data_IF_006044232844
#
_entry.id   IF_006044232844
#
_cell.length_a   1.000
_cell.length_b   1.000
_cell.length_c   1.000
_cell.angle_alpha   90.00
_cell.angle_beta   90.00
_cell.angle_gamma   90.00
#
_symmetry.space_group_name_H-M   'P 1'
#
loop_
_entity.id
_entity.type
_entity.pdbx_description
1 polymer ?
#
# COMPACT_ATOMS: atom_id res chain seq x y z
N UNK A 1 -5.01 19.11 2.69
CA UNK A 1 -4.59 20.51 3.18
C UNK A 1 -5.52 21.49 2.54
N UNK A 2 -5.97 21.80 1.42
CA UNK A 2 -7.20 22.74 0.79
C UNK A 2 -8.26 22.54 1.78
N UNK A 3 -8.62 21.23 1.86
CA UNK A 3 -10.11 20.76 2.21
C UNK A 3 -9.95 21.89 3.98
N UNK A 4 -9.23 21.53 4.44
CA UNK A 4 -9.12 22.07 5.80
C UNK A 4 -9.52 23.87 5.77
N UNK A 5 -8.84 24.87 4.77
CA UNK A 5 -8.85 25.84 4.87
C UNK A 5 -10.79 25.96 4.02
N UNK A 6 -11.46 24.78 3.28
CA UNK A 6 -12.38 24.84 2.24
C UNK A 6 -13.39 24.42 3.47
N UNK A 7 -13.19 24.01 4.63
CA UNK A 7 -14.60 23.40 5.87
C UNK A 7 -14.00 24.92 6.40
N UNK A 8 -13.29 25.49 6.85
CA UNK A 8 -13.04 26.40 8.15
C UNK A 8 -13.58 28.01 7.07
N UNK A 9 -13.97 28.39 5.86
CA UNK A 9 -13.98 30.02 5.07
C UNK A 9 -15.20 29.58 5.27
N UNK A 10 -16.09 27.95 5.35
CA UNK A 10 -17.33 28.11 5.49
C UNK A 10 -17.61 28.61 6.74
N UNK A 11 -17.01 28.04 8.03
CA UNK A 11 -17.85 28.61 9.06
C UNK A 11 -17.44 29.52 9.30
N UNK A 12 -16.39 30.79 9.22
CA UNK A 12 -16.53 31.60 9.27
C UNK A 12 -17.20 32.95 8.17
N UNK A 13 -17.78 31.87 6.82
CA UNK A 13 -18.50 33.16 6.11
C UNK A 13 -16.90 34.39 5.23
N UNK A 14 -15.65 33.63 5.42
CA UNK A 14 -15.03 34.16 4.77
C UNK A 14 -14.12 33.44 3.09
N UNK A 15 -13.70 34.41 2.98
CA UNK A 15 -12.36 33.83 1.82
C UNK A 15 -11.67 33.55 2.21
N UNK A 16 -11.08 32.17 1.20
CA UNK A 16 -9.68 31.76 1.74
C UNK A 16 -9.08 31.62 -0.38
N UNK A 17 -7.82 32.00 -0.82
CA UNK A 17 -7.51 31.65 -2.24
C UNK A 17 -6.43 31.22 -1.46
N UNK A 18 -5.87 29.42 -2.71
CA UNK A 18 -4.75 28.86 -2.02
C UNK A 18 -3.98 28.63 -3.40
N UNK A 19 -2.96 29.50 -3.75
CA UNK A 19 -2.08 29.49 -5.37
C UNK A 19 -0.99 28.56 -4.46
N UNK A 20 -0.56 27.14 -5.57
CA UNK A 20 0.04 26.11 -5.55
C UNK A 20 0.80 26.64 -6.29
N UNK A 21 2.23 26.44 -5.92
CA UNK A 21 3.52 26.65 -6.67
C UNK A 21 4.33 25.50 -6.80
N UNK A 22 3.91 24.26 -6.26
CA UNK A 22 4.35 22.73 -6.35
C UNK A 22 3.01 21.97 -6.39
N UNK A 23 3.91 21.17 -7.77
CA UNK A 23 2.53 20.03 -8.00
C UNK A 23 2.88 18.35 -6.70
N UNK A 24 2.04 17.76 -6.61
CA UNK A 24 2.11 16.55 -5.85
C UNK A 24 3.31 15.87 -6.70
N UNK A 25 4.04 14.70 -5.66
CA UNK A 25 4.92 14.29 -6.20
C UNK A 25 6.32 14.94 -6.61
N UNK A 26 6.08 16.60 -7.14
CA UNK A 26 7.80 16.82 -6.75
C UNK A 26 8.39 17.15 -5.68
N UNK A 27 9.69 16.55 -5.61
CA UNK A 27 11.07 16.94 -4.91
C UNK A 27 10.90 18.14 -4.40
N UNK A 28 10.76 18.39 -3.49
CA UNK A 28 11.20 19.97 -2.61
C UNK A 28 12.47 19.97 -1.60
N UNK A 29 12.77 20.93 -2.00
CA UNK A 29 14.31 21.59 -0.81
C UNK A 29 13.58 22.54 0.58
N UNK A 30 14.60 22.93 1.44
CA UNK A 30 14.40 22.94 3.00
C UNK A 30 13.93 24.61 2.24
N UNK A 31 13.53 25.45 2.52
CA UNK A 31 13.27 26.46 2.42
C UNK A 31 12.21 27.24 1.16
N UNK A 32 11.84 26.08 -0.12
CA UNK A 32 11.21 26.35 -1.03
C UNK A 32 9.90 26.28 -0.51
N UNK A 33 9.05 27.55 -1.30
CA UNK A 33 7.71 27.83 -0.81
C UNK A 33 7.15 26.80 -1.65
N UNK A 34 5.89 26.13 -1.37
CA UNK A 34 4.65 24.76 -1.92
C UNK A 34 3.66 25.75 -2.26
N UNK A 35 3.11 26.52 -1.15
CA UNK A 35 1.71 27.27 -2.07
C UNK A 35 1.66 28.79 -0.99
N UNK A 36 0.81 29.75 -1.46
CA UNK A 36 0.70 31.33 -0.92
C UNK A 36 -0.68 30.94 -0.90
N UNK A 37 -1.31 31.25 0.62
CA UNK A 37 -2.62 31.66 0.96
C UNK A 37 -2.78 33.08 1.34
N UNK A 38 -3.80 33.49 0.77
CA UNK A 38 -4.47 34.17 0.74
C UNK A 38 -5.67 34.02 1.72
N UNK A 39 -5.72 34.98 2.96
CA UNK A 39 -7.42 34.50 3.33
C UNK A 39 -7.23 35.80 4.93
N UNK A 40 -8.27 35.60 6.03
CA UNK A 40 -8.59 36.86 6.84
C UNK A 40 -7.46 35.97 7.76
N UNK A 41 -7.33 36.37 9.24
CA UNK A 41 -6.52 36.00 10.22
C UNK A 41 -6.89 35.08 10.84
N UNK A 42 -7.89 35.14 11.21
CA UNK A 42 -9.19 34.10 11.64
C UNK A 42 -8.73 32.11 11.06
N UNK A 43 -8.79 32.66 9.61
CA UNK A 43 -9.32 31.49 8.61
C UNK A 43 -7.60 30.86 8.57
N UNK A 44 -6.51 31.70 8.15
CA UNK A 44 -5.75 30.70 8.86
C UNK A 44 -4.61 30.03 10.00
N UNK A 45 -5.05 30.93 10.77
CA UNK A 45 -4.67 30.82 12.44
C UNK A 45 -5.29 29.22 12.67
N UNK A 46 -6.84 28.97 12.02
CA UNK A 46 -7.73 27.72 12.90
C UNK A 46 -7.36 26.79 11.88
N UNK A 47 -7.28 26.48 10.50
CA UNK A 47 -6.94 26.03 9.73
C UNK A 47 -5.51 25.48 9.29
N UNK A 48 -4.65 26.54 9.72
CA UNK A 48 -3.43 26.18 9.41
C UNK A 48 -2.25 24.76 9.79
N UNK A 49 -2.58 24.47 11.54
CA UNK A 49 -2.12 23.26 12.28
C UNK A 49 -2.78 21.71 11.51
N UNK A 50 -4.04 22.12 10.97
CA UNK A 50 -4.69 20.75 10.33
C UNK A 50 -4.40 20.41 9.02
N UNK A 51 -4.10 21.67 8.16
CA UNK A 51 -3.68 21.56 6.99
C UNK A 51 -2.53 20.84 7.03
N UNK A 52 -1.67 21.70 7.64
CA UNK A 52 0.00 21.48 8.03
C UNK A 52 0.30 20.05 8.54
N UNK A 53 -0.42 19.14 9.06
CA UNK A 53 -0.77 17.87 9.72
C UNK A 53 -0.80 17.17 8.49
N UNK A 54 -1.93 17.47 7.76
CA UNK A 54 -2.06 16.08 6.55
C UNK A 54 -0.54 16.71 5.13
N UNK A 55 -0.32 17.70 5.16
CA UNK A 55 0.63 17.74 4.21
C UNK A 55 1.90 17.17 4.48
N UNK A 56 2.26 17.26 5.64
CA UNK A 56 3.55 16.68 6.41
C UNK A 56 3.02 15.12 6.94
N UNK A 57 1.72 14.57 7.32
CA UNK A 57 2.13 13.54 6.91
C UNK A 57 2.05 12.25 5.71
N UNK A 58 1.32 13.10 4.60
CA UNK A 58 1.47 12.75 3.60
C UNK A 58 2.39 12.66 2.75
N UNK A 59 3.25 13.64 2.35
CA UNK A 59 4.29 13.88 1.90
C UNK A 59 5.66 12.92 3.04
N UNK A 60 5.44 12.62 3.99
CA UNK A 60 6.52 11.77 4.84
C UNK A 60 5.88 10.58 3.83
N UNK A 61 5.37 9.81 3.73
CA UNK A 61 4.46 8.46 2.89
C UNK A 61 4.66 8.62 1.57
N UNK A 62 4.60 9.39 1.23
CA UNK A 62 5.24 9.59 -0.31
C UNK A 62 6.47 9.52 -0.65
N UNK A 63 7.17 10.39 0.32
CA UNK A 63 8.81 9.94 0.05
C UNK A 63 9.40 9.27 1.10
N UNK A 64 8.98 8.54 1.81
CA UNK A 64 9.36 6.80 2.31
C UNK A 64 9.13 5.90 1.45
N UNK A 65 8.11 5.75 0.85
CA UNK A 65 7.48 5.08 -0.95
C UNK A 65 9.07 5.57 -1.83
N UNK A 66 8.81 6.39 -2.12
CA UNK A 66 9.99 6.70 -3.64
C UNK A 66 11.09 6.15 -2.76
N UNK A 67 11.36 6.53 -1.75
CA UNK A 67 12.92 5.84 -1.36
C UNK A 67 13.35 4.50 -1.24
N UNK A 68 11.77 3.58 -1.33
CA UNK A 68 12.11 2.07 -1.48
C UNK A 68 11.87 1.82 -3.16
N UNK A 69 11.11 2.27 -3.91
CA UNK A 69 10.99 2.23 -4.85
C UNK A 69 12.29 2.75 -5.98
N UNK A 70 13.13 3.86 -5.74
CA UNK A 70 14.47 4.17 -6.34
C UNK A 70 15.61 3.26 -5.93
N UNK A 71 15.53 2.49 -4.89
CA UNK A 71 16.23 1.78 -3.85
C UNK A 71 16.22 0.48 -4.84
N UNK A 72 14.98 -0.09 -5.09
CA UNK A 72 14.26 -1.09 -5.69
C UNK A 72 15.38 -1.36 -7.17
N UNK A 73 14.67 0.13 -7.81
CA UNK A 73 15.07 0.51 -9.31
C UNK A 73 15.30 -0.67 -10.27
N UNK A 74 13.79 -1.40 -10.58
CA UNK A 74 13.22 -2.58 -11.10
C UNK A 74 11.89 -2.24 -11.60
N UNK A 75 11.74 -1.53 -12.42
CA UNK A 75 10.12 -1.48 -12.82
C UNK A 75 9.23 -2.95 -13.22
N UNK A 76 9.53 -3.70 -13.29
CA UNK A 76 9.42 -5.24 -13.23
C UNK A 76 8.80 -5.35 -11.97
N UNK A 77 9.40 -5.16 -10.66
CA UNK A 77 8.79 -5.47 -9.05
C UNK A 77 8.02 -4.36 -9.16
N UNK A 78 6.95 -4.29 -8.09
CA UNK A 78 6.02 -3.15 -7.84
C UNK A 78 5.99 -3.18 -6.03
N UNK A 79 6.14 -1.99 -5.65
CA UNK A 79 5.98 -2.29 -4.17
C UNK A 79 4.67 -1.33 -3.99
N UNK A 80 3.61 -2.37 -3.17
CA UNK A 80 2.24 -2.26 -3.10
C UNK A 80 1.96 -1.71 -1.63
N UNK A 81 1.18 -1.10 -1.29
CA UNK A 81 0.52 -0.35 0.17
C UNK A 81 0.14 -1.84 0.84
N UNK A 82 -0.86 -1.38 1.30
CA UNK A 82 -1.70 -2.53 2.68
C UNK A 82 -2.97 -2.17 2.64
N UNK A 83 -4.03 -2.61 3.89
CA UNK A 83 -4.46 -2.11 4.32
C UNK A 83 -4.65 -1.45 5.59
N UNK A 84 -3.34 -2.03 6.04
CA UNK A 84 -2.64 -1.27 7.56
C UNK A 84 -2.29 0.19 7.83
N UNK A 85 -3.75 0.68 7.60
CA UNK A 85 -3.50 2.55 7.38
C UNK A 85 -4.39 2.85 8.55
N UNK A 86 -4.13 4.18 8.72
CA UNK A 86 -5.15 5.07 9.78
C UNK A 86 -6.25 5.37 9.59
N UNK A 87 -7.38 4.78 10.61
CA UNK A 87 -8.81 4.80 10.48
C UNK A 87 -9.54 6.04 9.90
N UNK A 88 -10.05 6.37 8.32
CA UNK A 88 -10.54 7.04 8.39
C UNK A 88 -9.18 7.89 6.91
N UNK A 89 -7.99 7.91 7.35
CA UNK A 89 -7.60 8.51 5.79
C UNK A 89 -6.50 7.46 5.04
N UNK A 90 -7.30 5.60 4.91
CA UNK A 90 -7.07 5.17 3.74
C UNK A 90 -6.75 5.32 2.13
N UNK A 91 -8.05 6.08 2.16
CA UNK A 91 -7.54 6.71 0.35
C UNK A 91 -6.41 8.07 0.47
N UNK A 92 -6.36 8.72 1.29
CA UNK A 92 -5.70 9.72 1.69
C UNK A 92 -4.11 9.12 1.49
N UNK A 93 -3.70 7.83 2.16
CA UNK A 93 -2.47 7.35 2.39
C UNK A 93 -2.24 6.65 1.23
N UNK A 94 -2.93 5.90 0.43
CA UNK A 94 -3.02 5.07 -0.49
C UNK A 94 -2.86 5.81 -1.89
N UNK A 95 -3.02 6.95 -1.64
CA UNK A 95 -3.06 8.29 -2.73
C UNK A 95 -0.96 8.56 -2.65
N UNK A 96 -0.81 8.88 -1.23
CA UNK A 96 0.20 9.01 -1.15
C UNK A 96 1.14 8.54 -1.29
N UNK A 97 1.18 6.83 -1.26
CA UNK A 97 1.68 5.61 -1.59
C UNK A 97 2.14 5.85 -3.40
N UNK A 98 0.83 6.05 -4.05
CA UNK A 98 0.74 5.92 -5.59
C UNK A 98 1.79 7.41 -6.06
N UNK A 99 1.65 8.63 -5.46
CA UNK A 99 2.46 9.29 -5.76
C UNK A 99 4.03 9.51 -5.63
N UNK A 100 4.50 8.69 -4.68
CA UNK A 100 5.49 8.14 -3.83
C UNK A 100 6.26 6.80 -5.18
N UNK A 101 5.56 6.94 -6.30
CA UNK A 101 5.84 5.61 -7.21
C UNK A 101 5.58 4.33 -6.93
N UNK A 102 4.63 4.11 -5.98
CA UNK A 102 4.44 2.80 -5.43
C UNK A 102 3.24 2.56 -6.32
N UNK A 103 2.04 1.37 -6.17
CA UNK A 103 0.88 0.89 -6.38
C UNK A 103 -0.04 0.86 -5.28
N UNK A 104 -0.90 1.01 -5.58
CA UNK A 104 -2.35 0.09 -4.76
C UNK A 104 -2.45 -1.32 -5.04
N UNK A 105 -2.45 -2.12 -3.43
CA UNK A 105 -3.32 -3.12 -3.39
C UNK A 105 -4.54 -2.76 -2.95
N UNK A 106 -5.35 -4.40 -2.45
CA UNK A 106 -6.64 -3.51 -2.08
C UNK A 106 -7.25 -2.93 -1.51
N UNK A 107 -8.32 -2.17 -1.48
CA UNK A 107 -8.87 -1.08 -0.84
C UNK A 107 -9.88 -1.61 0.45
N UNK A 108 -10.67 -2.86 0.08
CA UNK A 108 -11.41 -3.26 0.66
C UNK A 108 -11.48 -5.09 0.54
N UNK A 109 -12.53 -5.49 0.94
CA UNK A 109 -12.68 -6.86 1.01
C UNK A 109 -13.32 -7.17 -0.46
N UNK A 110 -13.90 -5.85 -1.20
CA UNK A 110 -15.02 -5.57 -1.83
C UNK A 110 -14.18 -6.04 -3.24
N UNK A 111 -13.01 -5.36 -3.53
CA UNK A 111 -11.93 -5.52 -4.61
C UNK A 111 -10.99 -6.52 -4.44
N UNK A 112 -10.62 -7.47 -3.60
CA UNK A 112 -9.88 -8.49 -3.68
C UNK A 112 -10.13 -9.73 -2.56
N UNK A 113 -10.46 -10.73 -2.87
CA UNK A 113 -10.34 -11.58 -1.87
C UNK A 113 -8.71 -12.31 -1.32
N UNK A 114 -8.59 -12.27 -0.03
CA UNK A 114 -7.07 -12.45 0.20
C UNK A 114 -7.67 -13.68 1.25
N UNK A 115 -7.05 -14.71 1.55
CA UNK A 115 -7.37 -15.52 2.44
C UNK A 115 -5.57 -15.72 3.40
N UNK A 116 -6.03 -15.55 4.21
CA UNK A 116 -5.19 -15.30 5.46
C UNK A 116 -5.01 -16.47 6.00
N UNK A 117 -4.03 -16.72 6.97
CA UNK A 117 -3.89 -17.84 8.05
C UNK A 117 -5.12 -17.76 9.51
N UNK A 118 -5.76 -17.47 9.52
CA UNK A 118 -7.03 -17.22 10.32
C UNK A 118 -8.15 -17.68 9.66
N UNK A 119 -8.18 -17.60 8.01
CA UNK A 119 -9.27 -18.22 7.14
C UNK A 119 -9.06 -19.72 7.11
N UNK A 120 -6.96 -20.08 6.87
CA UNK A 120 -6.65 -21.41 6.79
C UNK A 120 -6.88 -22.27 7.83
N UNK A 121 -6.71 -22.03 9.47
CA UNK A 121 -6.60 -22.41 10.17
C UNK A 121 -8.17 -23.04 10.67
N UNK A 122 -9.27 -22.96 10.14
CA UNK A 122 -10.55 -23.22 10.21
C UNK A 122 -10.77 -24.90 9.49
N UNK A 123 -9.16 -24.79 9.03
CA UNK A 123 -9.73 -26.64 8.08
C UNK A 123 -8.35 -27.49 8.66
N UNK A 124 -8.66 -28.80 8.83
CA UNK A 124 -7.78 -29.87 8.93
C UNK A 124 -6.20 -30.02 8.52
N UNK A 125 -6.32 -29.37 7.49
CA UNK A 125 -5.24 -29.01 6.67
C UNK A 125 -5.43 -27.98 5.71
N UNK A 126 -4.27 -27.35 5.29
CA UNK A 126 -4.15 -26.81 4.21
C UNK A 126 -4.35 -27.16 2.74
N UNK A 127 -4.57 -28.39 2.19
CA UNK A 127 -4.24 -29.22 1.08
C UNK A 127 -6.10 -28.99 1.67
N UNK A 128 -7.31 -29.69 2.32
CA UNK A 128 -8.27 -29.30 2.56
C UNK A 128 -8.99 -28.17 2.57
N UNK A 129 -7.98 -27.04 2.93
CA UNK A 129 -8.30 -25.70 2.81
C UNK A 129 -8.42 -25.17 0.97
N UNK A 130 -7.75 -25.34 0.18
CA UNK A 130 -7.44 -25.25 -1.07
C UNK A 130 -8.29 -26.09 -1.82
N UNK A 131 -9.02 -27.41 -1.70
CA UNK A 131 -9.92 -27.85 -2.33
C UNK A 131 -11.24 -27.57 -2.13
N UNK A 132 -11.52 -27.10 -1.06
CA UNK A 132 -12.87 -26.68 -0.35
C UNK A 132 -13.02 -25.28 -1.09
N UNK A 133 -11.90 -24.24 -1.01
CA UNK A 133 -12.20 -23.23 -1.71
C UNK A 133 -12.37 -23.42 -2.82
N UNK A 134 -11.57 -24.15 -3.58
CA UNK A 134 -11.58 -24.60 -5.25
C UNK A 134 -13.41 -24.57 -5.45
N UNK A 135 -13.23 -25.29 -4.79
CA UNK A 135 -15.57 -26.25 -5.20
C UNK A 135 -16.02 -24.25 -4.81
N UNK A 136 -16.06 -23.56 -4.30
CA UNK A 136 -16.97 -22.51 -3.95
C UNK A 136 -16.59 -21.48 -4.99
N UNK A 137 -14.87 -21.23 -5.11
CA UNK A 137 -14.63 -19.95 -6.23
C UNK A 137 -13.41 -20.52 -6.60
N UNK A 138 -13.15 -19.40 -7.80
CA UNK A 138 -12.47 -19.63 -8.97
C UNK A 138 -11.09 -18.98 -8.25
N UNK A 139 -9.88 -20.01 -8.12
CA UNK A 139 -9.12 -19.50 -7.34
C UNK A 139 -8.02 -18.75 -8.10
N UNK A 140 -8.04 -18.74 -9.52
CA UNK A 140 -7.87 -17.71 -10.53
C UNK A 140 -8.44 -15.73 -10.20
N UNK A 141 -9.06 -15.49 -9.16
CA UNK A 141 -9.48 -14.33 -8.52
C UNK A 141 -8.83 -14.36 -7.52
N UNK A 142 -8.50 -15.20 -7.04
CA UNK A 142 -7.97 -14.83 -5.59
C UNK A 142 -6.64 -14.92 -4.83
N UNK A 143 -6.02 -14.07 -3.82
CA UNK A 143 -4.73 -14.42 -3.38
C UNK A 143 -4.90 -15.27 -2.10
N UNK A 144 -3.48 -16.04 -1.66
CA UNK A 144 -3.71 -16.85 -0.60
C UNK A 144 -1.96 -16.48 -0.17
N UNK A 145 -2.13 -16.07 1.08
CA UNK A 145 -1.02 -16.28 1.73
C UNK A 145 -0.50 -17.55 2.29
N UNK A 146 0.62 -17.81 2.55
CA UNK A 146 1.85 -18.82 2.96
C UNK A 146 2.55 -18.52 3.69
N UNK A 147 3.09 -19.16 4.81
CA UNK A 147 4.14 -18.72 5.80
C UNK A 147 4.91 -20.05 5.02
N UNK A 148 5.02 -21.08 4.58
CA UNK A 148 5.76 -22.19 4.22
C UNK A 148 6.00 -22.61 3.18
N UNK A 149 7.14 -23.50 2.64
CA UNK A 149 7.27 -23.75 1.40
C UNK A 149 6.44 -25.22 1.11
N UNK A 150 5.74 -26.10 2.17
CA UNK A 150 5.11 -27.39 1.98
C UNK A 150 3.76 -26.67 1.62
N UNK A 151 2.91 -25.69 1.84
CA UNK A 151 1.86 -25.18 1.65
C UNK A 151 2.06 -24.46 0.50
N UNK A 152 3.03 -23.59 0.01
CA UNK A 152 3.36 -22.95 -1.01
C UNK A 152 3.45 -24.18 -2.55
N UNK A 153 4.27 -24.98 -2.09
CA UNK A 153 4.00 -26.27 -3.22
C UNK A 153 2.66 -26.88 -3.42
N UNK A 154 2.12 -27.15 -2.46
CA UNK A 154 0.85 -26.84 -2.65
C UNK A 154 -0.28 -26.71 -3.72
N UNK A 155 0.02 -24.92 -2.99
CA UNK A 155 -0.73 -23.86 -3.85
C UNK A 155 -0.04 -24.06 -5.11
N UNK A 156 1.18 -24.02 -5.08
CA UNK A 156 1.77 -23.60 -6.74
C UNK A 156 1.12 -24.67 -8.10
N UNK A 157 0.65 -25.95 -7.80
CA UNK A 157 -0.14 -26.58 -8.60
C UNK A 157 -1.61 -26.30 -9.10
N UNK A 158 -1.99 -25.47 -8.29
CA UNK A 158 -3.36 -24.60 -7.84
C UNK A 158 -3.60 -22.91 -8.88
N UNK A 159 -2.51 -23.00 -9.31
CA UNK A 159 -2.65 -21.36 -9.65
C UNK A 159 -3.24 -20.12 -9.41
N UNK A 160 -3.76 -20.29 -8.57
CA UNK A 160 -4.34 -18.89 -7.76
C UNK A 160 -3.99 -17.79 -8.22
N UNK A 161 -4.61 -16.31 -8.12
CA UNK A 161 -4.11 -15.05 -8.98
C UNK A 161 -3.29 -15.26 -8.33
N UNK A 162 -2.77 -14.53 -7.29
CA UNK A 162 -1.39 -14.11 -5.97
C UNK A 162 -1.43 -15.10 -5.62
N UNK A 163 0.26 -15.24 -5.02
CA UNK A 163 0.34 -16.15 -4.16
C UNK A 163 1.13 -15.23 -3.01
N UNK A 164 0.79 -14.54 -1.68
CA UNK A 164 1.91 -13.60 -0.85
C UNK A 164 2.65 -14.70 -0.10
N UNK A 165 3.64 -14.80 -0.08
CA UNK A 165 5.02 -15.26 0.61
C UNK A 165 4.86 -14.44 1.84
N UNK A 166 4.35 -14.58 3.10
CA UNK A 166 4.93 -13.89 4.33
C UNK A 166 5.62 -14.18 5.57
N UNK A 167 6.34 -13.58 5.20
CA UNK A 167 7.43 -13.27 6.83
C UNK A 167 8.54 -14.65 6.29
N UNK A 168 8.94 -15.07 4.38
CA UNK A 168 10.13 -15.20 4.34
C UNK A 168 11.58 -15.22 4.07
N UNK A 169 12.09 -15.98 4.87
CA UNK A 169 13.55 -15.51 4.71
C UNK A 169 14.00 -15.47 3.16
N UNK A 170 15.13 -15.19 2.84
CA UNK A 170 15.76 -15.00 1.35
C UNK A 170 16.09 -15.80 1.03
N UNK A 171 16.51 -16.82 1.87
CA UNK A 171 16.53 -18.50 1.19
C UNK A 171 16.14 -19.23 0.89
N UNK A 172 14.42 -18.80 2.01
CA UNK A 172 13.23 -19.19 1.51
C UNK A 172 12.71 -18.84 0.13
N UNK A 173 12.62 -17.26 0.30
CA UNK A 173 11.76 -17.14 -1.33
C UNK A 173 12.62 -17.37 -2.63
N UNK A 174 14.41 -17.33 -2.31
CA UNK A 174 14.72 -18.26 -3.58
C UNK A 174 14.19 -19.50 -4.10
N UNK A 175 14.00 -20.52 -2.72
CA UNK A 175 13.29 -21.88 -3.29
C UNK A 175 11.47 -21.77 -3.76
N UNK A 176 11.18 -20.50 -3.28
CA UNK A 176 9.63 -19.97 -3.33
C UNK A 176 9.65 -20.08 -4.94
N UNK A 177 10.63 -19.10 -5.39
CA UNK A 177 10.82 -18.49 -6.92
C UNK A 177 10.91 -19.85 -7.50
N UNK A 178 11.99 -20.76 -7.13
CA UNK A 178 12.58 -22.09 -8.47
C UNK A 178 10.84 -22.78 -8.27
N UNK A 179 10.24 -23.45 -7.05
CA UNK A 179 9.32 -24.07 -6.83
C UNK A 179 7.91 -23.08 -8.01
N UNK A 180 7.92 -22.06 -8.02
CA UNK A 180 6.32 -21.84 -8.58
C UNK A 180 7.06 -21.31 -9.89
N UNK A 181 8.08 -21.98 -10.55
CA UNK A 181 8.53 -21.35 -11.82
C UNK A 181 7.44 -21.58 -12.82
N UNK A 182 6.84 -22.83 -12.69
CA UNK A 182 5.69 -23.12 -13.88
C UNK A 182 4.32 -22.94 -13.45
N UNK A 183 4.26 -21.86 -12.22
CA UNK A 183 2.72 -21.25 -11.98
C UNK A 183 2.87 -20.02 -12.84
N UNK A 184 1.60 -19.80 -13.28
CA UNK A 184 0.66 -18.65 -13.41
C UNK A 184 0.48 -17.64 -12.46
N UNK A 185 1.07 -17.96 -11.09
CA UNK A 185 0.14 -16.99 -10.27
C UNK A 185 1.38 -15.99 -10.24
N UNK A 186 0.98 -15.05 -9.61
CA UNK A 186 1.85 -13.72 -8.92
C UNK A 186 2.18 -13.92 -7.92
N UNK A 187 3.29 -13.74 -7.72
CA UNK A 187 4.42 -13.83 -6.00
C UNK A 187 4.56 -12.50 -5.75
N UNK A 188 3.41 -12.32 -4.46
CA UNK A 188 3.76 -11.07 -3.53
C UNK A 188 5.00 -11.77 -2.54
N UNK A 189 5.70 -10.90 -2.08
CA UNK A 189 6.40 -11.19 -0.58
C UNK A 189 6.10 -9.91 0.39
N UNK A 190 5.54 -10.34 1.46
CA UNK A 190 5.22 -9.28 2.93
C UNK A 190 6.22 -9.82 4.09
N UNK A 191 6.47 -8.91 4.88
CA UNK A 191 7.25 -9.66 6.53
C UNK A 191 8.51 -8.72 5.94
N UNK A 192 8.83 -8.03 6.99
CA UNK A 192 10.36 -7.95 7.60
C UNK A 192 11.09 -6.82 6.13
N UNK A 193 10.42 -6.34 5.44
CA UNK A 193 11.28 -5.67 3.58
C UNK A 193 11.97 -4.36 4.00
N UNK A 194 12.79 -4.15 4.25
CA UNK A 194 13.32 -2.85 4.61
C UNK A 194 14.39 -2.55 3.18
N UNK A 195 14.91 -1.12 3.31
CA UNK A 195 15.76 -0.79 2.94
C UNK A 195 17.19 -1.18 2.57
N UNK A 196 17.41 -1.80 3.57
CA UNK A 196 18.66 -2.59 3.47
C UNK A 196 18.85 -3.88 2.50
N UNK A 197 17.82 -4.73 2.80
CA UNK A 197 17.46 -5.97 2.12
C UNK A 197 16.51 -5.77 1.22
N UNK A 198 15.93 -5.07 0.28
CA UNK A 198 15.06 -4.75 -0.86
C UNK A 198 15.66 -5.88 -1.78
N UNK A 199 16.82 -6.02 -1.95
CA UNK A 199 17.56 -6.07 -3.39
C UNK A 199 18.55 -7.32 -3.03
N UNK A 200 17.85 -8.19 -1.89
CA UNK A 200 18.57 -8.95 -1.78
C UNK A 200 18.03 -10.41 -2.80
#
# INVERSE_FOLDING_TARGET
FAAAFDQIKRKYKGTAKIKWLRKDGETIKKGQKICQIIASREIVLTAERTALNFIQMLSGISTKTNKYVRKLNNKKIKILDTRKTIPGLRFCQKYAVKIGGGYNHRSGLYDQVLFKENHISSFESFSEFVLSTQKKINLKKVSIEVENLKDLEILCKHNPKNILLDNFSISQIKKAIKLCRNSKSSIEISGNITLGNINS
#
